data_IF_844760703973
#
_entry.id   IF_844760703973
#
_cell.length_a   1.000
_cell.length_b   1.000
_cell.length_c   1.000
_cell.angle_alpha   90.00
_cell.angle_beta   90.00
_cell.angle_gamma   90.00
#
_symmetry.space_group_name_H-M   'P 1'
#
loop_
_entity.id
_entity.type
_entity.pdbx_description
1 polymer ?
#
# COMPACT_ATOMS: atom_id res chain seq x y z
N UNK A 1 38.09 6.19 22.97
CA UNK A 1 36.96 6.32 23.50
C UNK A 1 36.71 6.93 21.49
N UNK A 2 35.10 6.45 21.40
CA UNK A 2 34.77 6.57 20.32
C UNK A 2 34.56 8.25 20.14
N UNK A 3 34.63 8.45 18.86
CA UNK A 3 34.50 9.96 18.49
C UNK A 3 32.69 10.37 18.22
N UNK A 4 32.03 11.68 18.34
CA UNK A 4 30.95 11.76 18.28
C UNK A 4 30.53 11.90 16.93
N UNK A 5 31.46 11.71 16.06
CA UNK A 5 31.11 11.31 14.15
C UNK A 5 31.08 10.11 13.91
N UNK A 6 32.37 9.32 15.08
CA UNK A 6 31.95 7.73 15.02
C UNK A 6 30.48 6.90 15.68
N UNK A 7 29.72 7.98 16.45
CA UNK A 7 28.75 7.36 17.57
C UNK A 7 27.72 7.48 16.52
N UNK A 8 27.55 8.72 15.85
CA UNK A 8 26.42 9.56 14.61
C UNK A 8 26.96 8.60 13.77
N UNK A 9 27.93 7.70 12.98
CA UNK A 9 27.59 7.13 11.72
C UNK A 9 27.54 5.87 12.59
N UNK A 10 27.43 5.19 13.35
CA UNK A 10 27.18 3.79 13.86
C UNK A 10 25.40 3.71 14.10
N UNK A 11 25.09 4.80 14.78
CA UNK A 11 23.37 5.20 15.07
C UNK A 11 22.65 5.33 13.55
N UNK A 12 23.19 5.94 12.66
CA UNK A 12 23.46 6.36 11.36
C UNK A 12 22.79 5.12 10.38
N UNK A 13 23.84 4.29 10.42
CA UNK A 13 23.66 2.75 10.14
C UNK A 13 22.83 1.74 11.12
N UNK A 14 22.77 1.74 12.12
CA UNK A 14 21.67 1.43 12.89
C UNK A 14 20.07 1.13 12.54
N UNK A 15 20.31 2.47 12.60
CA UNK A 15 19.02 3.15 11.93
C UNK A 15 18.49 2.95 10.93
N UNK A 16 18.84 3.18 9.74
CA UNK A 16 18.51 2.50 8.16
C UNK A 16 18.83 1.46 8.35
N UNK A 17 18.89 0.09 9.26
CA UNK A 17 18.56 -1.18 9.20
C UNK A 17 16.98 -1.53 9.59
N UNK A 18 16.97 -0.48 10.57
CA UNK A 18 15.28 -0.47 11.59
C UNK A 18 14.65 0.47 10.89
N UNK A 19 14.80 0.90 9.71
CA UNK A 19 13.96 1.62 8.96
C UNK A 19 13.37 0.56 8.23
N UNK A 20 14.30 0.23 7.13
CA UNK A 20 14.24 -1.00 6.27
C UNK A 20 13.49 -2.45 6.94
N UNK A 21 13.40 -2.28 8.09
CA UNK A 21 12.44 -3.73 8.91
C UNK A 21 11.54 -2.86 9.15
N UNK A 22 11.23 -1.90 9.25
CA UNK A 22 9.93 -1.07 9.53
C UNK A 22 8.88 -0.84 8.28
N UNK A 23 9.69 -0.84 7.17
CA UNK A 23 9.38 -0.57 5.69
C UNK A 23 8.83 -2.13 5.32
N UNK A 24 9.88 -3.41 5.48
CA UNK A 24 8.94 -4.16 5.36
C UNK A 24 7.86 -5.13 6.01
N UNK A 25 7.67 -4.20 7.52
CA UNK A 25 6.77 -4.85 7.80
C UNK A 25 5.51 -4.30 7.37
N UNK A 26 5.55 -2.91 7.59
CA UNK A 26 4.25 -2.21 6.41
C UNK A 26 4.03 -2.51 5.39
N UNK A 27 5.31 -3.24 4.34
CA UNK A 27 4.56 -3.36 3.39
C UNK A 27 3.84 -4.87 3.13
N UNK A 28 4.05 -6.19 4.22
CA UNK A 28 3.69 -6.90 4.64
C UNK A 28 2.02 -6.66 4.96
N UNK A 29 1.84 -5.77 6.05
CA UNK A 29 0.78 -5.43 6.60
C UNK A 29 -0.13 -5.10 5.96
N UNK A 30 0.29 -4.09 4.51
CA UNK A 30 -0.39 -3.57 3.23
C UNK A 30 -1.13 -4.59 2.53
N UNK A 31 0.21 -6.00 2.30
CA UNK A 31 -0.15 -7.24 1.22
C UNK A 31 -1.10 -7.67 1.97
N UNK A 32 -1.18 -8.08 3.39
CA UNK A 32 -2.50 -9.13 4.23
C UNK A 32 -3.81 -8.06 3.64
N UNK A 33 -4.09 -6.99 4.27
CA UNK A 33 -5.13 -5.99 3.80
C UNK A 33 -5.64 -6.74 2.37
N UNK A 34 -5.06 -6.46 1.60
CA UNK A 34 -5.30 -6.73 -0.22
C UNK A 34 -5.65 -8.09 -0.07
N UNK A 35 -4.84 -9.13 0.24
CA UNK A 35 -4.83 -10.53 0.36
C UNK A 35 -6.51 -11.12 0.65
N UNK A 36 -7.19 -9.85 1.99
CA UNK A 36 -8.31 -10.46 2.67
C UNK A 36 -9.15 -9.93 2.08
N UNK A 37 -9.15 -8.79 1.05
CA UNK A 37 -9.99 -8.45 0.19
C UNK A 37 -9.98 -9.09 -1.30
N UNK A 38 -8.84 -9.35 -1.55
CA UNK A 38 -9.08 -10.20 -2.74
C UNK A 38 -10.11 -11.59 -2.70
N UNK A 39 -9.44 -12.49 -1.35
CA UNK A 39 -10.29 -13.99 -1.13
C UNK A 39 -12.46 -13.56 -0.86
N UNK A 40 -12.14 -12.16 -0.56
CA UNK A 40 -13.87 -11.99 -0.91
C UNK A 40 -14.47 -11.46 -1.81
N UNK A 41 -13.58 -10.92 -2.85
CA UNK A 41 -13.77 -10.52 -4.26
C UNK A 41 -13.80 -11.30 -5.10
N UNK A 42 -13.44 -12.76 -4.74
CA UNK A 42 -13.29 -13.75 -5.31
C UNK A 42 -14.55 -14.63 -4.96
N UNK A 43 -15.07 -14.60 -3.74
CA UNK A 43 -16.17 -15.26 -3.54
C UNK A 43 -17.56 -14.51 -4.00
N UNK A 44 -17.50 -13.06 -4.17
CA UNK A 44 -18.06 -12.60 -4.42
C UNK A 44 -18.82 -12.47 -5.82
N UNK A 45 -17.58 -12.81 -6.47
CA UNK A 45 -17.67 -12.98 -8.47
C UNK A 45 -17.79 -14.64 -8.58
N UNK A 46 -17.45 -15.45 -7.40
CA UNK A 46 -17.98 -16.79 -8.11
C UNK A 46 -19.36 -17.04 -7.88
N UNK A 47 -19.91 -16.46 -6.81
CA UNK A 47 -21.52 -16.68 -6.39
C UNK A 47 -22.49 -15.66 -7.58
N UNK A 48 -21.06 -14.58 -8.08
CA UNK A 48 -22.27 -13.73 -8.93
C UNK A 48 -22.06 -14.49 -10.47
N UNK A 49 -21.07 -15.29 -10.85
CA UNK A 49 -20.96 -16.19 -12.06
C UNK A 49 -21.94 -17.25 -11.89
N UNK A 50 -22.17 -17.87 -10.71
CA UNK A 50 -22.98 -19.45 -10.87
C UNK A 50 -24.65 -19.01 -11.02
N UNK A 51 -24.63 -17.52 -10.70
CA UNK A 51 -26.01 -16.99 -10.64
C UNK A 51 -26.26 -17.28 -12.87
N UNK A 52 -25.60 -16.57 -13.45
CA UNK A 52 -25.58 -16.81 -14.66
C UNK A 52 -25.10 -17.94 -15.37
N UNK A 53 -26.33 -18.27 -16.63
CA UNK A 53 -26.13 -19.33 -17.44
C UNK A 53 -25.15 -19.13 -18.59
N UNK A 54 -24.18 -19.69 -18.19
CA UNK A 54 -23.50 -19.91 -19.45
C UNK A 54 -23.34 -19.50 -21.12
N UNK A 55 -24.64 -20.20 -21.09
CA UNK A 55 -25.04 -20.20 -22.57
C UNK A 55 -25.34 -18.63 -23.51
N UNK A 56 -26.13 -18.13 -22.37
CA UNK A 56 -26.31 -16.49 -22.73
C UNK A 56 -26.43 -15.60 -21.59
N UNK A 57 -25.07 -14.57 -21.59
CA UNK A 57 -25.08 -13.53 -20.70
C UNK A 57 -25.01 -12.43 -21.66
N UNK A 58 -25.90 -11.90 -21.42
CA UNK A 58 -26.57 -10.57 -21.40
C UNK A 58 -25.59 -9.62 -21.12
N UNK A 59 -24.81 -8.35 -21.65
CA UNK A 59 -23.51 -7.58 -21.58
C UNK A 59 -24.06 -6.99 -20.48
N UNK A 60 -25.37 -6.53 -20.26
CA UNK A 60 -26.02 -5.48 -19.10
C UNK A 60 -26.27 -6.72 -17.72
N UNK A 61 -26.67 -7.72 -18.05
CA UNK A 61 -25.93 -8.67 -16.52
C UNK A 61 -24.67 -8.56 -16.46
N UNK A 62 -23.54 -8.46 -17.29
CA UNK A 62 -22.15 -8.85 -16.59
C UNK A 62 -22.21 -7.69 -16.01
N UNK A 63 -22.55 -6.09 -16.82
CA UNK A 63 -22.09 -5.05 -16.43
C UNK A 63 -22.83 -5.18 -14.70
N UNK A 64 -23.64 -5.13 -14.27
CA UNK A 64 -23.96 -5.28 -13.03
C UNK A 64 -23.26 -6.20 -12.26
N UNK A 65 -22.96 -7.19 -12.55
CA UNK A 65 -22.01 -8.00 -11.47
C UNK A 65 -21.01 -7.63 -11.28
N UNK A 66 -19.93 -7.15 -12.40
CA UNK A 66 -19.00 -6.43 -12.28
C UNK A 66 -19.05 -5.21 -11.46
N UNK A 67 -20.35 -4.36 -11.67
CA UNK A 67 -20.57 -3.16 -10.46
C UNK A 67 -20.31 -3.79 -8.84
N UNK A 68 -20.64 -5.02 -8.53
CA UNK A 68 -20.83 -5.66 -7.07
C UNK A 68 -18.64 -5.49 -6.99
N UNK A 69 -18.01 -6.18 -7.44
CA UNK A 69 -16.48 -6.91 -7.40
C UNK A 69 -16.23 -5.21 -7.47
N UNK A 70 -16.47 -3.92 -8.47
CA UNK A 70 -15.98 -2.82 -8.12
C UNK A 70 -16.08 -1.84 -6.80
N UNK A 71 -17.06 -2.29 -6.37
CA UNK A 71 -17.35 -2.08 -4.71
C UNK A 71 -16.25 -2.31 -4.31
N UNK A 72 -16.55 -3.24 -4.01
CA UNK A 72 -15.50 -4.08 -3.63
C UNK A 72 -14.05 -3.58 -3.28
N UNK A 73 -13.42 -3.62 -4.61
CA UNK A 73 -11.98 -3.43 -4.71
C UNK A 73 -12.10 -1.94 -4.41
N UNK A 74 -12.91 -1.44 -4.61
CA UNK A 74 -12.69 0.41 -3.79
C UNK A 74 -12.31 0.11 -2.62
N UNK A 75 -13.33 -0.24 -1.79
CA UNK A 75 -13.34 -0.29 -0.68
C UNK A 75 -11.93 -0.80 0.25
N UNK A 76 -10.92 -1.92 -0.98
CA UNK A 76 -9.79 -2.36 -0.39
C UNK A 76 -8.50 -1.65 -0.84
N UNK A 77 -9.30 -0.61 -1.27
CA UNK A 77 -8.13 0.36 -1.84
C UNK A 77 -8.37 1.59 -0.77
N UNK A 78 -9.30 2.10 -0.75
CA UNK A 78 -9.53 3.01 0.19
C UNK A 78 -9.07 2.53 1.82
N UNK A 79 -9.25 1.12 2.37
CA UNK A 79 -9.09 0.79 3.10
C UNK A 79 -7.38 0.28 3.39
N UNK A 80 -6.84 -0.10 2.44
CA UNK A 80 -5.14 -0.01 1.88
C UNK A 80 -4.52 1.60 2.12
N UNK A 81 -5.25 2.33 1.78
CA UNK A 81 -4.47 3.81 2.11
C UNK A 81 -5.04 4.57 2.79
N UNK A 82 -5.68 4.71 3.91
CA UNK A 82 -6.28 4.86 5.09
C UNK A 82 -4.83 4.00 6.04
N UNK A 83 -4.94 2.82 5.92
CA UNK A 83 -3.85 2.24 6.71
C UNK A 83 -2.84 2.66 6.23
N UNK A 84 -2.08 2.92 5.20
CA UNK A 84 -0.92 3.61 5.18
C UNK A 84 -0.37 4.83 5.34
N UNK A 85 -1.66 5.79 5.06
CA UNK A 85 -1.43 6.87 5.69
C UNK A 85 -1.46 7.06 7.57
N UNK A 86 -1.84 6.08 7.99
CA UNK A 86 -1.85 6.13 9.48
C UNK A 86 -0.44 5.33 9.63
N UNK A 87 0.39 4.69 9.09
CA UNK A 87 1.57 3.97 9.34
C UNK A 87 2.32 5.41 8.83
N UNK A 88 2.32 5.51 8.09
CA UNK A 88 3.03 7.10 7.56
C UNK A 88 3.00 8.35 8.33
N UNK A 89 2.20 8.44 9.13
CA UNK A 89 2.25 9.81 10.50
C UNK A 89 2.49 8.75 11.29
N UNK A 90 2.75 7.96 11.97
CA UNK A 90 2.79 7.36 13.04
C UNK A 90 5.02 7.25 12.74
N UNK A 91 5.12 7.15 11.77
CA UNK A 91 6.70 6.97 11.34
C UNK A 91 7.08 8.12 11.16
N UNK A 92 6.49 9.54 10.46
CA UNK A 92 6.66 11.08 10.93
C UNK A 92 6.61 11.42 12.09
N UNK A 93 6.07 10.75 13.41
CA UNK A 93 5.76 11.11 15.07
C UNK A 93 7.22 10.59 15.47
N UNK A 94 7.30 9.45 14.91
CA UNK A 94 8.85 8.75 15.70
C UNK A 94 9.83 9.16 14.95
N UNK A 95 9.94 9.73 13.97
CA UNK A 95 11.48 9.87 13.14
C UNK A 95 12.07 11.41 13.72
N UNK A 96 10.51 12.25 13.54
CA UNK A 96 10.93 13.64 14.24
C UNK A 96 11.20 13.65 15.83
N UNK A 97 10.73 12.96 16.75
CA UNK A 97 11.18 12.41 17.91
C UNK A 97 12.99 11.95 18.11
N UNK A 98 12.89 11.43 17.12
CA UNK A 98 14.10 10.07 17.17
C UNK A 98 15.49 11.92 16.60
N UNK A 99 15.53 12.06 15.63
CA UNK A 99 16.76 13.12 15.41
C UNK A 99 16.47 14.29 16.21
N UNK A 100 15.49 14.41 17.02
CA UNK A 100 15.64 15.38 18.30
C UNK A 100 16.80 14.80 19.35
N UNK A 101 16.41 13.76 19.63
CA UNK A 101 16.90 13.21 20.92
C UNK A 101 18.20 12.29 20.38
N UNK A 102 18.79 12.23 19.12
CA UNK A 102 19.68 11.75 18.56
C UNK A 102 20.77 13.02 18.87
N UNK A 103 20.11 14.03 18.38
CA UNK A 103 21.14 15.42 18.81
C UNK A 103 21.57 15.76 19.44
N UNK A 104 20.49 15.94 20.62
CA UNK A 104 20.41 16.57 21.84
C UNK A 104 21.23 15.50 22.94
N UNK A 105 21.65 13.82 22.46
CA UNK A 105 22.51 13.31 23.14
C UNK A 105 23.43 13.32 22.88
N UNK A 106 24.14 13.25 21.50
CA UNK A 106 25.38 13.43 20.88
C UNK A 106 26.48 14.71 20.71
N UNK A 107 25.68 15.58 20.43
CA UNK A 107 25.98 16.92 20.52
C UNK A 107 26.75 18.05 21.63
N UNK A 108 27.90 18.40 21.49
CA UNK A 108 28.50 18.67 22.95
C UNK A 108 27.28 20.16 22.87
N UNK A 109 27.23 20.76 24.20
CA UNK A 109 26.51 21.65 24.62
C UNK A 109 27.15 23.12 23.71
N UNK A 110 28.30 23.49 23.78
CA UNK A 110 29.09 24.12 23.08
C UNK A 110 28.29 24.27 21.40
N UNK A 111 28.23 23.71 20.84
CA UNK A 111 27.60 23.30 19.35
C UNK A 111 25.95 23.79 20.01
N UNK A 112 25.05 23.46 20.74
CA UNK A 112 23.88 23.29 21.03
C UNK A 112 23.72 24.78 21.27
N UNK A 113 24.95 25.50 21.95
CA UNK A 113 25.05 27.26 22.13
C UNK A 113 24.78 27.64 21.14
N UNK A 114 25.17 27.55 19.94
CA UNK A 114 25.52 28.03 18.55
C UNK A 114 24.17 28.02 17.48
N UNK A 115 24.23 26.49 17.57
CA UNK A 115 23.04 26.11 17.04
C UNK A 115 22.16 25.10 17.40
N UNK A 116 21.14 26.05 17.73
CA UNK A 116 19.94 25.39 18.90
C UNK A 116 19.29 24.83 17.54
N UNK A 117 18.77 23.10 17.87
CA UNK A 117 17.98 22.66 17.57
C UNK A 117 16.13 23.04 17.23
N UNK A 118 15.99 23.21 16.21
CA UNK A 118 15.09 23.31 15.76
C UNK A 118 13.69 22.22 15.64
N UNK A 119 12.60 22.11 16.53
CA UNK A 119 11.40 21.08 16.36
C UNK A 119 10.92 21.22 14.78
N UNK A 120 10.71 20.24 14.10
CA UNK A 120 9.66 20.03 13.07
C UNK A 120 9.08 19.29 13.36
N UNK A 121 7.50 19.41 13.03
CA UNK A 121 6.33 18.85 13.80
C UNK A 121 6.04 17.51 12.76
N UNK A 122 5.20 16.33 13.22
CA UNK A 122 5.39 15.31 12.24
C UNK A 122 3.98 15.74 11.04
N UNK A 123 3.14 16.78 11.62
CA UNK A 123 2.28 16.71 10.59
C UNK A 123 3.20 17.77 9.05
N UNK A 124 4.11 18.34 9.58
CA UNK A 124 5.07 19.32 8.45
C UNK A 124 5.71 18.01 7.65
N UNK A 125 6.30 17.33 8.55
CA UNK A 125 7.20 16.26 7.99
C UNK A 125 5.72 15.13 6.92
N UNK A 126 5.12 14.97 7.28
CA UNK A 126 3.57 14.23 6.59
C UNK A 126 3.71 14.98 5.81
N UNK A 127 3.29 16.28 5.68
CA UNK A 127 2.73 17.28 4.46
C UNK A 127 3.84 16.98 2.98
N UNK A 128 4.94 17.35 4.14
CA UNK A 128 6.07 17.30 3.03
C UNK A 128 6.25 16.04 2.35
N UNK A 129 6.65 14.55 2.88
CA UNK A 129 6.09 13.63 1.94
C UNK A 129 5.35 13.17 1.02
N UNK A 130 4.02 13.26 1.63
CA UNK A 130 2.90 13.19 0.87
C UNK A 130 3.08 14.51 -0.85
N UNK A 131 3.52 15.78 -0.48
CA UNK A 131 3.77 16.47 -1.68
C UNK A 131 4.89 15.97 -2.20
N UNK A 132 5.72 14.96 -2.34
CA UNK A 132 6.95 14.86 -2.85
C UNK A 132 6.14 13.55 -3.70
N UNK A 133 6.41 13.25 -5.29
CA UNK A 133 6.80 12.24 -6.33
C UNK A 133 7.10 11.62 -5.92
N UNK A 134 6.48 10.48 -5.52
CA UNK A 134 7.07 8.97 -5.72
C UNK A 134 6.95 8.46 -7.21
N UNK A 135 8.47 7.95 -7.51
CA UNK A 135 8.66 7.29 -8.42
C UNK A 135 8.07 8.39 -9.33
N UNK A 136 7.75 9.64 -9.76
CA UNK A 136 7.27 10.42 -10.51
C UNK A 136 6.02 10.70 -10.48
N UNK A 137 5.07 9.92 -9.28
CA UNK A 137 3.05 10.68 -9.19
C UNK A 137 3.62 10.79 -8.01
N UNK A 138 2.45 11.36 -7.62
CA UNK A 138 2.17 11.32 -6.06
C UNK A 138 1.56 10.19 -5.22
N UNK A 139 1.24 10.18 -4.61
CA UNK A 139 0.96 8.91 -3.73
C UNK A 139 -0.23 8.26 -3.91
N UNK A 140 -1.43 9.12 -3.66
CA UNK A 140 -2.58 9.27 -3.96
C UNK A 140 -2.84 9.04 -5.46
N UNK A 141 -2.38 9.36 -6.66
CA UNK A 141 -2.47 8.54 -7.85
C UNK A 141 -1.88 7.43 -8.30
N UNK A 142 -0.94 6.96 -7.49
CA UNK A 142 -0.86 5.66 -7.27
C UNK A 142 -1.99 4.41 -6.88
N UNK A 143 -2.56 5.05 -6.13
CA UNK A 143 -3.72 4.14 -5.53
C UNK A 143 -5.03 4.59 -6.56
N UNK A 144 -5.25 5.26 -7.12
CA UNK A 144 -6.25 5.53 -7.98
C UNK A 144 -6.16 4.73 -9.13
N UNK A 145 -4.45 4.71 -9.67
CA UNK A 145 -4.56 3.63 -10.87
C UNK A 145 -4.57 2.73 -10.49
N UNK A 146 -3.51 1.98 -9.48
CA UNK A 146 -4.08 0.71 -8.54
C UNK A 146 -5.45 0.11 -8.64
N UNK A 147 -6.53 1.21 -8.25
CA UNK A 147 -7.48 0.37 -8.26
C UNK A 147 -7.83 0.62 -9.94
N UNK A 148 -7.86 0.96 -10.94
CA UNK A 148 -8.12 1.28 -11.97
C UNK A 148 -7.80 -0.10 -12.78
N UNK A 149 -6.58 -0.06 -13.28
CA UNK A 149 -5.90 -1.10 -13.51
C UNK A 149 -6.56 -2.74 -12.83
N UNK A 150 -6.47 -2.86 -11.70
CA UNK A 150 -6.81 -3.61 -11.35
C UNK A 150 -8.50 -3.91 -11.46
N UNK A 151 -9.29 -2.93 -11.84
CA UNK A 151 -10.32 -3.22 -12.13
C UNK A 151 -10.72 -3.90 -13.40
N UNK A 152 -9.46 -2.94 -14.58
CA UNK A 152 -9.07 -3.36 -15.76
C UNK A 152 -8.91 -4.53 -16.01
N UNK A 153 -7.80 -5.35 -15.43
CA UNK A 153 -8.00 -6.65 -15.41
C UNK A 153 -8.86 -7.71 -14.85
N UNK A 154 -9.78 -7.26 -13.93
CA UNK A 154 -10.79 -7.97 -14.27
C UNK A 154 -11.80 -8.19 -14.49
N UNK A 155 -12.67 -7.47 -15.22
CA UNK A 155 -12.87 -7.27 -16.52
C UNK A 155 -12.47 -7.66 -17.51
N UNK A 156 -11.52 -7.56 -17.62
CA UNK A 156 -10.62 -8.50 -18.94
C UNK A 156 -10.76 -9.91 -18.96
N UNK A 157 -9.89 -10.58 -17.39
CA UNK A 157 -10.31 -11.54 -17.24
C UNK A 157 -11.66 -12.52 -17.66
N UNK A 158 -12.74 -11.65 -16.99
CA UNK A 158 -13.98 -12.11 -17.03
C UNK A 158 -14.75 -12.34 -18.36
N UNK A 159 -14.89 -11.02 -18.92
CA UNK A 159 -15.23 -10.78 -20.35
C UNK A 159 -14.61 -12.02 -21.22
N UNK A 160 -13.19 -12.01 -21.39
CA UNK A 160 -12.89 -13.26 -22.18
C UNK A 160 -13.16 -14.71 -21.66
N UNK A 161 -12.75 -15.16 -20.73
CA UNK A 161 -13.45 -16.18 -19.76
C UNK A 161 -15.04 -16.87 -20.30
N UNK A 162 -16.17 -15.61 -20.19
CA UNK A 162 -17.01 -15.92 -20.26
C UNK A 162 -17.55 -16.54 -22.34
N UNK A 163 -16.36 -15.35 -22.88
CA UNK A 163 -16.72 -15.55 -24.40
C UNK A 163 -16.04 -17.20 -24.99
N UNK A 164 -15.18 -17.67 -24.10
CA UNK A 164 -14.45 -18.79 -24.78
C UNK A 164 -14.78 -19.86 -23.78
N UNK A 165 -16.26 -19.71 -23.13
CA UNK A 165 -16.54 -21.03 -22.15
C UNK A 165 -16.30 -21.36 -20.70
N UNK A 166 -15.28 -20.52 -21.00
CA UNK A 166 -14.45 -20.94 -19.67
C UNK A 166 -15.33 -21.52 -18.18
N UNK A 167 -15.10 -21.96 -17.08
CA UNK A 167 -15.57 -22.62 -16.19
C UNK A 167 -15.45 -21.51 -15.04
N UNK A 168 -16.52 -20.99 -14.10
CA UNK A 168 -16.45 -20.12 -13.20
C UNK A 168 -15.07 -20.27 -12.28
N UNK A 169 -14.77 -21.32 -12.18
CA UNK A 169 -12.96 -21.66 -11.61
C UNK A 169 -11.70 -21.08 -12.34
N UNK A 170 -11.82 -21.54 -13.54
CA UNK A 170 -10.63 -21.21 -14.44
C UNK A 170 -10.88 -19.31 -14.14
N UNK A 171 -12.12 -18.81 -14.28
CA UNK A 171 -12.42 -17.21 -14.69
C UNK A 171 -11.74 -16.74 -13.62
N UNK A 172 -12.20 -17.15 -12.13
CA UNK A 172 -11.96 -17.05 -10.70
C UNK A 172 -10.14 -16.75 -10.44
N UNK A 173 -9.76 -18.14 -10.96
CA UNK A 173 -8.52 -18.15 -10.81
C UNK A 173 -7.88 -16.84 -11.74
N UNK A 174 -7.64 -16.99 -13.05
CA UNK A 174 -7.76 -15.67 -13.88
C UNK A 174 -7.49 -14.37 -13.11
N UNK A 175 -8.34 -14.09 -12.07
CA UNK A 175 -8.96 -13.39 -11.51
C UNK A 175 -7.72 -12.83 -10.23
N UNK A 176 -7.65 -14.16 -10.04
CA UNK A 176 -6.87 -13.93 -8.49
C UNK A 176 -5.42 -13.93 -9.14
N UNK A 177 -4.91 -13.90 -10.41
CA UNK A 177 -3.68 -13.86 -10.89
C UNK A 177 -2.86 -15.07 -10.61
N UNK A 178 -1.50 -14.95 -11.37
CA UNK A 178 -0.80 -16.30 -10.73
C UNK A 178 0.46 -15.99 -10.28
N UNK A 179 0.38 -16.02 -8.88
CA UNK A 179 0.88 -15.94 -7.52
C UNK A 179 0.94 -17.09 -7.10
N UNK A 180 0.45 -18.41 -7.37
CA UNK A 180 0.46 -19.78 -7.01
C UNK A 180 1.72 -20.49 -8.03
N UNK A 181 2.61 -19.75 -8.55
CA UNK A 181 3.92 -20.50 -9.15
C UNK A 181 5.39 -19.81 -8.48
N UNK A 182 5.89 -20.49 -7.58
CA UNK A 182 7.14 -20.05 -6.91
C UNK A 182 7.00 -19.52 -5.28
#
# INVERSE_FOLDING_TARGET
MSTVNQRLRDEALAHSLFQSRYARGVARKIVAILNKSDAELIARLRVALDKVNPHYIEVKQLAHLLASVQAVNQQAMTAMFVSLSEELLAFAEHETGYHYRLFDSLLPDVVLARYPLAIITPEQVYAAAMAQPFQGRLLHDWVSHLATDRVSRINHAVKHGSLLGDSVEHITRKVRGSRAKH
#
